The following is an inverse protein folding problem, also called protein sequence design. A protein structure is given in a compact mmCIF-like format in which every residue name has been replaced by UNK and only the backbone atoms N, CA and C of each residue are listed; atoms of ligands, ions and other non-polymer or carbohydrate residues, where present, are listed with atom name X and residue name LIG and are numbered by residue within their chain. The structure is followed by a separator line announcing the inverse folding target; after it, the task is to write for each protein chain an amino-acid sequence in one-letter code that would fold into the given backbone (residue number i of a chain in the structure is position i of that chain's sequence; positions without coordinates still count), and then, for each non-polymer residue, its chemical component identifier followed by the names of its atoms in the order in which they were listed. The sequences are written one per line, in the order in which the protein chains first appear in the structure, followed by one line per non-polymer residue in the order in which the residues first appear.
data_IF_123805711593
#
_entry.id   IF_123805711593
#
_cell.length_a   1.000
_cell.length_b   1.000
_cell.length_c   1.000
_cell.angle_alpha   90.00
_cell.angle_beta   90.00
_cell.angle_gamma   90.00
#
_symmetry.space_group_name_H-M   'P 1'
#
loop_
_entity.id
_entity.type
_entity.pdbx_description
1 polymer ?
#
# COMPACT_ATOMS: atom_id res chain seq x y z
N UNK A 1 58.76 29.45 109.75
CA UNK A 1 58.19 29.89 108.55
C UNK A 1 57.50 29.43 107.53
N UNK A 2 57.26 29.73 106.53
CA UNK A 2 56.51 29.19 105.49
C UNK A 2 57.76 28.52 104.83
N UNK A 3 57.03 27.40 103.80
CA UNK A 3 58.01 26.74 103.14
C UNK A 3 57.82 26.24 101.52
N UNK A 4 58.60 26.87 101.02
CA UNK A 4 58.27 26.10 99.22
C UNK A 4 58.12 25.07 98.97
N UNK A 5 56.62 24.76 98.40
CA UNK A 5 55.97 23.60 97.97
C UNK A 5 55.84 23.17 96.80
N UNK A 6 56.84 22.54 96.02
CA UNK A 6 56.47 22.41 94.51
C UNK A 6 54.74 22.44 94.48
N UNK A 7 54.16 22.94 93.09
CA UNK A 7 53.64 23.56 92.20
C UNK A 7 52.14 23.94 93.61
N UNK A 8 52.33 24.12 95.03
CA UNK A 8 51.47 24.98 95.58
C UNK A 8 51.91 26.51 95.77
N UNK A 9 50.92 27.38 96.15
CA UNK A 9 51.06 28.73 96.26
C UNK A 9 50.56 28.47 97.98
N UNK A 10 51.41 29.90 98.51
CA UNK A 10 50.48 29.68 100.24
C UNK A 10 49.26 30.40 100.42
N UNK A 11 47.93 30.05 101.30
CA UNK A 11 46.92 31.02 100.65
C UNK A 11 46.68 31.60 101.87
N UNK A 12 47.16 31.01 103.41
CA UNK A 12 46.81 31.73 104.85
C UNK A 12 48.38 31.55 105.40
N UNK A 13 48.78 32.62 105.85
CA UNK A 13 49.87 32.50 106.72
C UNK A 13 49.08 33.36 108.38
N UNK A 14 49.56 32.11 109.40
CA UNK A 14 48.65 32.34 110.44
C UNK A 14 49.19 33.04 111.40
N UNK A 15 48.10 33.56 112.32
CA UNK A 15 48.55 34.89 113.09
C UNK A 15 49.88 34.35 114.19
N UNK A 16 49.81 33.37 114.68
CA UNK A 16 50.80 32.98 115.30
C UNK A 16 51.66 32.31 114.56
N UNK A 17 52.38 32.47 113.32
CA UNK A 17 53.34 32.50 112.59
C UNK A 17 54.70 33.19 113.17
N UNK A 18 54.66 34.03 114.02
CA UNK A 18 55.73 34.59 114.43
C UNK A 18 55.63 34.91 116.37
N UNK A 19 56.07 33.83 117.22
CA UNK A 19 55.58 34.29 118.13
C UNK A 19 56.96 33.88 119.65
N UNK A 20 56.47 33.73 121.21
CA UNK A 20 57.59 33.82 122.21
C UNK A 20 56.97 32.10 122.34
N UNK A 21 57.92 31.64 123.02
CA UNK A 21 57.93 30.27 123.48
C UNK A 21 57.61 30.20 124.69
N UNK A 22 56.49 29.46 124.94
CA UNK A 22 55.73 28.68 126.54
C UNK A 22 56.03 27.33 126.69
N UNK A 23 55.55 26.93 127.67
CA UNK A 23 55.11 25.96 128.12
C UNK A 23 54.36 24.47 127.58
N UNK A 24 53.30 25.74 127.21
CA UNK A 24 52.97 25.06 126.45
C UNK A 24 52.63 24.80 124.77
N UNK A 25 51.97 23.01 124.46
CA UNK A 25 52.17 23.29 123.19
C UNK A 25 51.73 24.06 122.12
N UNK A 26 52.68 24.64 121.34
CA UNK A 26 52.02 25.63 120.19
C UNK A 26 51.96 25.24 119.03
N UNK A 27 51.14 25.23 117.72
CA UNK A 27 50.66 24.50 116.34
C UNK A 27 50.45 25.92 115.82
N UNK A 28 51.38 26.22 114.67
CA UNK A 28 51.14 26.29 113.95
C UNK A 28 51.24 26.00 112.43
N UNK A 29 49.93 26.76 111.52
CA UNK A 29 49.11 25.96 110.56
C UNK A 29 49.11 26.43 109.45
N UNK A 30 50.40 26.37 108.37
CA UNK A 30 50.60 27.36 107.19
C UNK A 30 49.59 25.89 106.27
N UNK A 31 48.45 27.29 105.03
CA UNK A 31 47.28 26.70 104.40
C UNK A 31 48.09 26.88 103.16
N UNK A 32 47.96 25.70 102.04
CA UNK A 32 48.69 25.94 100.73
C UNK A 32 47.57 25.33 99.87
N UNK A 33 47.20 26.00 98.76
CA UNK A 33 46.51 25.28 97.58
C UNK A 33 47.37 25.63 96.36
N UNK A 34 46.78 24.10 95.61
CA UNK A 34 47.97 24.15 94.48
C UNK A 34 47.61 24.68 93.32
N UNK A 35 48.41 25.23 92.84
CA UNK A 35 48.83 26.40 91.30
C UNK A 35 47.64 25.72 90.62
N UNK A 36 47.07 26.80 89.63
CA UNK A 36 46.53 26.82 88.58
C UNK A 36 47.39 26.21 87.61
N UNK A 37 47.36 25.77 86.21
CA UNK A 37 47.84 25.38 85.46
C UNK A 37 47.03 25.44 84.09
N UNK A 38 47.53 25.37 82.95
CA UNK A 38 46.83 25.79 81.53
C UNK A 38 45.98 24.38 81.16
N UNK A 39 44.82 25.06 80.66
CA UNK A 39 44.10 23.90 79.85
C UNK A 39 44.27 23.34 79.08
N UNK A 40 44.31 21.80 79.13
CA UNK A 40 44.43 21.01 77.96
C UNK A 40 42.80 20.75 76.71
N UNK A 41 43.21 21.17 75.85
CA UNK A 41 42.40 21.13 74.90
C UNK A 41 42.50 19.89 74.03
N UNK A 42 41.21 18.82 73.99
CA UNK A 42 41.58 17.78 72.88
C UNK A 42 40.85 17.88 72.05
N UNK A 43 41.39 17.81 70.51
CA UNK A 43 40.63 17.93 69.57
C UNK A 43 40.94 16.23 68.93
N UNK A 44 39.56 16.04 67.58
CA UNK A 44 39.70 15.24 67.05
C UNK A 44 38.96 15.65 65.56
N UNK A 45 40.03 15.33 64.97
CA UNK A 45 40.16 16.02 63.40
C UNK A 45 40.47 14.97 62.56
N UNK A 46 40.42 15.43 61.35
CA UNK A 46 40.93 14.49 59.96
C UNK A 46 42.15 15.02 59.83
N UNK A 47 43.42 14.61 59.08
CA UNK A 47 44.39 14.64 58.40
C UNK A 47 44.83 16.08 57.31
N UNK A 48 43.47 16.72 57.32
CA UNK A 48 43.73 18.19 56.88
C UNK A 48 43.54 19.13 57.70
N UNK A 49 42.52 19.14 59.16
CA UNK A 49 42.90 19.82 60.41
C UNK A 49 41.31 19.68 60.46
N UNK A 50 40.17 19.11 59.80
CA UNK A 50 38.70 19.22 59.63
C UNK A 50 37.79 18.30 60.84
N UNK A 51 37.49 19.60 61.90
CA UNK A 51 36.87 19.00 63.55
C UNK A 51 35.94 18.13 62.88
N UNK A 52 35.82 16.80 63.79
CA UNK A 52 35.05 16.03 63.15
C UNK A 52 34.15 15.20 64.46
N UNK A 53 34.16 15.55 65.90
CA UNK A 53 33.78 15.73 67.15
C UNK A 53 34.03 17.28 67.62
N UNK A 54 33.24 17.37 68.44
CA UNK A 54 33.54 18.82 69.58
C UNK A 54 35.00 18.19 70.43
N UNK A 55 35.58 19.57 70.64
CA UNK A 55 37.09 19.46 71.44
C UNK A 55 36.22 19.18 72.90
N UNK A 56 37.05 18.10 74.09
CA UNK A 56 37.25 18.09 75.36
C UNK A 56 37.89 19.12 75.71
N UNK A 57 37.72 19.56 77.27
CA UNK A 57 38.67 20.63 77.50
C UNK A 57 38.62 20.05 79.22
N UNK A 58 40.02 19.58 79.67
CA UNK A 58 40.41 19.08 80.83
C UNK A 58 40.77 20.56 81.63
N UNK A 59 40.03 20.95 82.29
CA UNK A 59 40.62 22.27 83.34
C UNK A 59 41.85 22.40 83.94
N UNK A 60 42.48 23.29 83.86
CA UNK A 60 43.99 22.96 84.88
C UNK A 60 43.96 24.04 86.31
N UNK A 61 42.85 23.82 86.53
CA UNK A 61 41.97 24.64 88.01
C UNK A 61 42.72 23.81 89.10
N UNK A 62 43.83 24.68 90.06
CA UNK A 62 44.30 23.51 90.77
C UNK A 62 45.42 22.29 90.42
N UNK A 63 45.26 22.37 89.05
CA UNK A 63 45.87 20.52 88.84
C UNK A 63 47.76 20.63 88.87
N UNK A 64 48.49 22.09 88.42
CA UNK A 64 50.05 21.96 88.00
C UNK A 64 50.62 20.60 88.96
N UNK A 65 51.42 20.33 88.21
CA UNK A 65 52.16 19.10 87.77
C UNK A 65 51.43 17.43 88.90
N UNK A 66 50.03 17.82 88.29
CA UNK A 66 49.42 16.58 88.16
C UNK A 66 49.11 15.57 86.74
N UNK A 67 49.40 14.63 86.90
CA UNK A 67 49.19 13.56 85.60
C UNK A 67 48.21 13.76 84.91
N UNK A 68 47.70 13.63 83.78
CA UNK A 68 46.44 13.91 82.73
C UNK A 68 46.69 12.86 81.75
N UNK A 69 45.39 12.45 81.37
CA UNK A 69 45.24 11.08 80.45
C UNK A 69 44.22 11.33 79.66
N UNK A 70 43.98 11.31 77.99
CA UNK A 70 42.96 11.30 77.37
C UNK A 70 42.59 10.22 76.57
N UNK A 71 41.34 10.69 75.94
CA UNK A 71 41.21 9.24 75.09
C UNK A 71 40.96 9.96 73.66
N UNK A 72 40.47 8.56 72.83
CA UNK A 72 40.02 8.79 71.49
C UNK A 72 38.32 8.67 71.40
N UNK A 73 37.68 9.66 70.65
CA UNK A 73 36.52 9.26 70.56
C UNK A 73 36.11 7.98 69.39
N UNK A 74 34.91 7.45 69.32
CA UNK A 74 34.68 6.85 68.61
C UNK A 74 33.56 7.52 67.55
N UNK A 75 33.75 7.65 66.35
CA UNK A 75 33.29 8.88 65.44
C UNK A 75 32.30 7.70 64.54
N UNK A 76 31.70 8.57 63.88
CA UNK A 76 30.69 7.40 62.94
C UNK A 76 31.31 7.53 61.74
N UNK A 77 31.40 6.28 61.04
CA UNK A 77 32.20 6.32 59.86
C UNK A 77 33.43 6.57 59.42
N UNK A 78 34.33 6.89 60.74
CA UNK A 78 35.83 7.23 60.58
C UNK A 78 36.41 6.50 61.44
N UNK A 79 37.52 5.76 61.51
CA UNK A 79 38.67 5.00 62.04
C UNK A 79 39.73 6.20 62.47
N UNK A 80 40.28 5.71 63.75
CA UNK A 80 41.72 6.22 64.08
C UNK A 80 42.67 6.17 63.53
N UNK A 81 43.59 7.21 63.25
CA UNK A 81 44.92 6.85 62.67
C UNK A 81 46.41 7.27 63.46
N UNK A 82 46.14 8.41 63.96
CA UNK A 82 47.24 8.94 64.96
C UNK A 82 46.48 9.12 66.30
N UNK A 83 46.93 8.39 66.93
CA UNK A 83 46.86 8.53 68.63
C UNK A 83 48.36 9.90 69.08
N UNK A 84 47.76 11.26 69.34
CA UNK A 84 48.97 11.78 69.73
C UNK A 84 50.22 11.11 70.64
N UNK A 85 51.36 11.90 70.80
CA UNK A 85 52.48 11.58 71.65
C UNK A 85 51.95 12.23 73.58
N UNK A 86 51.75 13.16 73.56
CA UNK A 86 50.77 13.50 74.40
C UNK A 86 49.58 13.46 75.13
N UNK A 87 49.30 12.26 74.53
CA UNK A 87 47.94 11.48 74.88
C UNK A 87 47.78 11.56 76.75
N UNK A 88 48.86 11.61 77.37
CA UNK A 88 48.95 11.23 78.79
C UNK A 88 50.55 11.83 78.64
N UNK A 89 50.22 13.35 79.91
CA UNK A 89 51.57 14.24 80.20
C UNK A 89 51.42 14.12 81.64
N UNK A 90 51.89 15.95 81.88
CA UNK A 90 51.48 16.49 83.67
C UNK A 90 50.54 18.04 83.24
N UNK A 91 49.84 18.56 84.03
CA UNK A 91 49.45 19.46 83.48
C UNK A 91 50.58 20.51 84.07
N UNK A 92 51.31 21.91 83.38
CA UNK A 92 52.16 22.49 82.96
C UNK A 92 51.38 23.70 83.36
N UNK A 93 52.27 24.90 83.68
CA UNK A 93 52.20 26.39 83.50
C UNK A 93 51.12 27.07 82.04
N UNK A 94 51.83 26.31 81.37
CA UNK A 94 51.33 26.69 79.67
C UNK A 94 49.97 25.90 79.50
N UNK A 95 49.16 25.97 78.37
CA UNK A 95 48.30 25.67 77.70
C UNK A 95 48.53 23.92 76.77
N UNK A 96 47.70 23.16 76.63
CA UNK A 96 48.36 21.91 75.87
C UNK A 96 47.19 21.91 75.11
N UNK A 97 47.50 21.46 73.75
CA UNK A 97 46.61 20.93 72.81
C UNK A 97 46.85 19.25 72.78
N UNK A 98 45.87 18.39 72.71
CA UNK A 98 46.41 16.84 72.14
C UNK A 98 45.62 16.53 70.50
N UNK A 99 46.12 16.40 70.19
CA UNK A 99 45.38 15.84 68.66
C UNK A 99 45.12 14.25 68.38
N UNK A 100 43.83 13.75 68.34
CA UNK A 100 43.51 12.30 67.61
C UNK A 100 43.21 13.09 66.27
N UNK A 101 44.38 11.91 65.22
CA UNK A 101 43.49 12.49 64.00
C UNK A 101 43.04 11.04 63.20
N UNK A 102 41.69 11.15 62.58
CA UNK A 102 41.23 10.13 62.30
C UNK A 102 41.09 10.06 60.63
N UNK A 103 41.10 8.99 59.39
CA UNK A 103 40.84 8.95 58.38
C UNK A 103 38.66 7.89 58.17
N UNK A 104 38.08 8.74 57.27
CA UNK A 104 37.20 8.03 57.01
C UNK A 104 37.36 6.98 56.23
N UNK A 105 36.21 5.87 56.90
CA UNK A 105 36.39 4.34 56.45
C UNK A 105 35.94 4.38 55.24
N UNK A 106 36.56 2.96 54.73
CA UNK A 106 35.84 2.46 53.77
C UNK A 106 34.94 1.42 53.49
N UNK A 107 34.12 1.84 52.03
CA UNK A 107 32.93 1.28 51.79
C UNK A 107 32.98 0.18 50.82
N UNK A 108 31.68 -0.25 50.35
CA UNK A 108 31.63 -0.80 49.45
C UNK A 108 31.72 -0.29 48.48
N UNK A 109 31.87 -0.87 46.99
CA UNK A 109 32.18 -0.02 45.55
C UNK A 109 30.90 0.04 45.10
N UNK A 110 30.19 0.90 44.15
CA UNK A 110 28.85 1.07 43.34
C UNK A 110 29.40 0.63 42.08
N UNK A 111 28.31 -0.75 41.38
CA UNK A 111 28.71 -1.28 39.96
C UNK A 111 27.77 -0.81 39.59
N UNK A 112 27.80 0.04 38.37
CA UNK A 112 27.19 0.75 37.21
C UNK A 112 27.28 0.14 36.31
N UNK A 113 26.12 -0.69 35.71
CA UNK A 113 25.72 -1.47 34.12
C UNK A 113 24.42 -1.25 33.07
N UNK A 114 25.40 -1.26 32.04
CA UNK A 114 24.66 -0.63 31.17
C UNK A 114 24.10 -1.77 30.38
N UNK A 115 22.72 -2.80 30.43
CA UNK A 115 22.84 -4.08 29.41
C UNK A 115 21.91 -3.67 28.87
N UNK A 116 21.70 -4.29 27.60
CA UNK A 116 20.18 -4.24 26.73
C UNK A 116 19.01 -5.51 27.77
N UNK A 117 17.63 -5.84 27.18
CA UNK A 117 16.75 -6.68 27.92
C UNK A 117 17.15 -7.84 27.87
N UNK A 118 18.14 -8.60 26.87
CA UNK A 118 19.05 -9.52 26.74
C UNK A 118 19.81 -10.33 27.80
N UNK A 119 20.17 -9.45 28.55
CA UNK A 119 21.44 -9.02 29.58
C UNK A 119 22.51 -8.96 28.70
N UNK A 120 22.58 -8.10 27.49
CA UNK A 120 24.19 -8.12 26.80
C UNK A 120 24.14 -7.09 27.03
N UNK A 121 25.59 -6.84 27.47
CA UNK A 121 26.15 -5.57 28.06
C UNK A 121 26.72 -4.64 26.49
N UNK A 122 26.38 -3.50 27.34
CA UNK A 122 26.17 -2.65 26.19
C UNK A 122 27.64 -1.63 26.14
N UNK A 123 27.58 -1.19 27.46
CA UNK A 123 29.01 -0.85 27.60
C UNK A 123 29.75 -0.87 28.81
N UNK A 124 30.87 -0.80 28.83
CA UNK A 124 31.25 -1.11 30.12
C UNK A 124 30.73 -0.71 31.53
N UNK A 125 30.78 -1.60 32.61
CA UNK A 125 30.59 -1.18 34.09
C UNK A 125 31.64 -0.12 34.37
N UNK A 126 30.60 0.64 35.14
CA UNK A 126 30.87 1.96 35.54
C UNK A 126 31.11 1.77 37.02
N UNK A 127 32.34 2.12 37.44
CA UNK A 127 32.41 1.70 38.96
C UNK A 127 32.97 2.71 39.82
N UNK A 128 31.89 3.58 41.04
CA UNK A 128 31.90 4.34 41.72
C UNK A 128 32.91 3.83 43.16
N UNK A 129 34.33 4.02 43.43
CA UNK A 129 34.91 3.56 44.28
C UNK A 129 34.40 4.03 46.07
N UNK A 130 34.37 3.32 46.89
CA UNK A 130 34.27 2.96 48.07
C UNK A 130 35.35 3.80 49.28
N UNK A 131 36.49 3.74 48.51
CA UNK A 131 37.46 4.22 49.51
C UNK A 131 37.75 5.72 50.24
N UNK A 132 37.38 5.22 51.59
CA UNK A 132 36.89 6.49 52.28
C UNK A 132 35.71 7.13 52.25
N UNK A 133 34.96 6.53 51.78
CA UNK A 133 33.30 7.38 51.35
C UNK A 133 32.38 6.66 52.32
N UNK A 134 32.35 6.22 53.41
CA UNK A 134 31.59 5.42 54.30
C UNK A 134 30.46 6.52 54.50
N UNK A 135 29.52 6.32 54.72
CA UNK A 135 28.16 7.54 54.75
C UNK A 135 27.80 8.53 53.79
N UNK A 136 29.06 8.69 52.73
CA UNK A 136 28.93 9.44 51.99
C UNK A 136 27.85 9.45 50.82
N UNK A 137 27.25 10.66 50.21
CA UNK A 137 26.00 10.57 49.20
C UNK A 137 26.86 9.71 47.86
N UNK A 138 25.75 9.06 47.25
CA UNK A 138 26.57 8.33 45.65
C UNK A 138 24.95 8.89 44.78
N UNK A 139 25.25 9.49 43.46
CA UNK A 139 24.51 9.68 42.45
C UNK A 139 25.11 8.57 40.85
N UNK A 140 24.26 8.14 40.54
CA UNK A 140 24.10 7.73 38.77
C UNK A 140 23.17 8.12 38.08
N UNK A 141 23.73 8.00 36.56
CA UNK A 141 22.84 8.35 35.86
C UNK A 141 23.12 7.36 34.10
N UNK A 142 22.49 6.93 33.53
CA UNK A 142 22.31 6.29 32.37
C UNK A 142 23.12 7.09 31.51
N UNK A 143 24.01 6.10 30.47
CA UNK A 143 24.77 6.41 29.13
C UNK A 143 23.95 7.08 28.41
N UNK A 144 23.76 8.27 27.52
CA UNK A 144 23.13 7.56 26.12
C UNK A 144 24.33 6.92 24.98
N UNK A 145 23.37 5.73 24.48
CA UNK A 145 24.18 5.03 24.08
C UNK A 145 23.37 4.76 22.53
N UNK A 146 23.75 4.95 21.67
CA UNK A 146 23.63 5.25 20.12
C UNK A 146 22.51 3.52 19.86
N UNK A 147 21.49 3.77 19.42
CA UNK A 147 20.33 3.16 18.97
C UNK A 147 19.47 2.38 19.96
N UNK A 148 20.05 2.68 21.15
CA UNK A 148 19.19 2.17 22.45
C UNK A 148 18.38 3.20 23.48
N UNK A 149 17.58 3.01 24.08
CA UNK A 149 16.81 3.83 24.89
C UNK A 149 16.40 3.01 26.44
N UNK A 150 16.87 4.23 27.34
CA UNK A 150 16.60 3.48 28.85
C UNK A 150 14.98 2.93 28.81
N UNK A 151 15.16 1.79 29.08
CA UNK A 151 13.59 0.69 29.38
C UNK A 151 12.95 1.25 30.59
N UNK A 152 14.26 0.31 31.57
CA UNK A 152 14.11 0.78 33.02
C UNK A 152 15.60 0.71 34.06
N UNK A 153 15.44 1.10 34.99
CA UNK A 153 16.35 0.99 35.78
C UNK A 153 16.35 0.04 37.53
N UNK A 154 17.22 -0.99 37.35
CA UNK A 154 17.30 -1.85 39.11
C UNK A 154 18.67 -1.51 39.93
N UNK A 155 18.22 -1.44 41.43
CA UNK A 155 18.98 -0.69 42.25
C UNK A 155 18.42 1.04 42.36
N UNK A 156 19.37 1.63 43.26
CA UNK A 156 18.88 2.83 43.54
C UNK A 156 20.01 3.69 43.01
N UNK A 157 19.67 4.49 42.05
CA UNK A 157 20.25 5.64 41.58
C UNK A 157 20.73 6.44 42.56
N UNK A 158 20.24 6.77 43.78
CA UNK A 158 20.61 7.79 44.67
C UNK A 158 20.55 6.82 46.12
N UNK A 159 22.10 7.43 47.23
CA UNK A 159 22.15 6.95 48.07
C UNK A 159 23.25 7.10 48.83
N UNK A 160 23.56 6.42 50.15
CA UNK A 160 24.76 6.47 50.53
C UNK A 160 25.60 5.14 50.08
N UNK A 161 27.08 5.42 50.17
CA UNK A 161 28.18 4.36 50.51
C UNK A 161 28.15 3.68 51.67
N UNK A 162 27.55 2.03 51.48
CA UNK A 162 27.94 1.34 52.93
C UNK A 162 28.58 0.16 52.78
N UNK A 163 28.84 0.05 53.73
CA UNK A 163 30.15 -1.70 54.12
C UNK A 163 30.02 -3.00 53.01
N UNK A 164 28.44 -3.04 52.33
CA UNK A 164 28.37 -3.98 51.25
C UNK A 164 28.56 -3.31 50.00
N UNK A 165 28.96 -3.54 48.98
CA UNK A 165 28.77 -3.27 47.77
C UNK A 165 27.73 -3.21 47.40
N UNK A 166 27.26 -2.38 45.80
CA UNK A 166 25.84 -1.86 45.79
C UNK A 166 25.71 -1.92 44.16
N UNK A 167 25.00 -2.42 43.48
CA UNK A 167 24.63 -2.69 42.12
C UNK A 167 23.72 -1.94 41.37
N UNK A 168 23.78 -0.95 40.55
CA UNK A 168 22.67 -0.34 39.75
C UNK A 168 23.05 -0.44 38.52
N UNK A 169 21.60 -1.06 37.47
CA UNK A 169 21.87 -1.87 36.28
C UNK A 169 20.72 -0.70 35.26
N UNK A 170 20.96 0.14 35.01
CA UNK A 170 20.30 0.53 33.37
C UNK A 170 19.91 -0.58 32.91
N UNK A 171 18.99 -0.92 32.51
CA UNK A 171 18.55 -1.64 31.48
C UNK A 171 17.47 -0.97 29.53
N UNK A 172 18.44 -1.58 28.69
CA UNK A 172 18.10 -0.59 27.59
C UNK A 172 17.15 -1.55 26.87
N UNK A 173 16.22 -0.89 26.12
CA UNK A 173 15.78 -1.36 24.65
C UNK A 173 15.97 -0.53 23.88
N UNK A 174 15.98 -1.45 22.51
CA UNK A 174 16.23 -0.99 21.08
C UNK A 174 15.35 0.25 20.30
N UNK A 175 15.94 1.56 20.14
CA UNK A 175 14.87 2.60 19.39
C UNK A 175 14.47 2.03 18.00
N UNK A 176 13.28 2.25 17.88
CA UNK A 176 13.17 2.07 16.57
C UNK A 176 13.22 3.25 15.49
N UNK A 177 13.57 2.76 14.80
CA UNK A 177 13.75 3.61 13.26
C UNK A 177 12.69 3.99 12.84
N UNK A 178 12.77 4.61 11.93
CA UNK A 178 11.35 5.47 11.04
C UNK A 178 11.92 4.76 9.67
N UNK A 179 10.27 4.44 9.34
CA UNK A 179 10.07 3.58 8.79
C UNK A 179 10.61 3.52 6.90
N UNK A 180 10.94 2.85 6.05
CA UNK A 180 11.20 3.50 4.49
C UNK A 180 10.08 2.38 4.00
N UNK A 181 9.98 3.49 2.64
CA UNK A 181 8.40 2.94 1.88
C UNK A 181 9.10 3.01 0.70
N UNK A 182 9.20 1.66 0.10
CA UNK A 182 9.23 1.87 -1.21
C UNK A 182 7.84 2.10 -2.02
N UNK A 183 7.89 3.12 -3.50
CA UNK A 183 6.69 2.93 -4.21
C UNK A 183 6.76 2.54 -5.35
N UNK A 184 6.09 2.02 -5.98
CA UNK A 184 6.64 2.03 -7.38
C UNK A 184 4.79 2.81 -8.19
N UNK A 185 5.51 3.65 -9.05
CA UNK A 185 4.82 4.27 -9.27
C UNK A 185 4.85 4.43 -11.12
N UNK A 186 4.26 4.98 -12.05
CA UNK A 186 4.45 5.27 -13.72
C UNK A 186 4.77 6.76 -13.72
N UNK A 187 5.26 7.50 -15.09
CA UNK A 187 6.01 8.41 -15.09
C UNK A 187 5.06 9.94 -14.38
N UNK A 188 3.53 9.61 -14.45
CA UNK A 188 2.77 11.08 -13.92
C UNK A 188 3.12 10.77 -12.58
N UNK A 189 3.44 9.84 -11.87
CA UNK A 189 2.92 9.52 -10.36
C UNK A 189 1.88 8.55 -9.83
N UNK A 190 1.22 7.73 -10.56
CA UNK A 190 0.30 7.46 -10.15
C UNK A 190 0.87 5.98 -9.58
N UNK A 191 0.51 5.58 -8.64
CA UNK A 191 0.49 4.03 -7.91
C UNK A 191 0.14 2.99 -9.04
N UNK A 192 1.04 1.90 -9.14
CA UNK A 192 0.64 1.21 -9.95
C UNK A 192 0.66 -0.60 -9.00
N UNK A 193 1.41 -0.46 -8.44
CA UNK A 193 1.80 -1.47 -7.19
C UNK A 193 1.49 -0.83 -5.94
N UNK A 194 1.07 -1.25 -4.83
CA UNK A 194 0.95 -1.29 -3.30
C UNK A 194 2.92 -0.61 -2.83
N UNK A 195 3.05 0.03 -2.09
CA UNK A 195 3.87 0.57 -1.05
C UNK A 195 4.29 -0.48 -0.24
N UNK A 196 5.51 -0.66 -0.04
CA UNK A 196 6.35 -1.78 0.50
C UNK A 196 6.87 -1.32 1.80
N UNK A 197 6.32 -0.97 2.78
CA UNK A 197 7.31 -0.83 4.33
C UNK A 197 7.93 -1.70 5.04
N UNK A 198 8.94 -0.74 4.78
CA UNK A 198 10.34 -1.76 5.68
C UNK A 198 10.41 -1.24 7.27
N UNK A 199 10.34 -1.91 8.34
CA UNK A 199 10.56 -1.59 9.62
C UNK A 199 12.05 -2.08 10.09
N UNK A 200 12.62 -1.30 10.72
CA UNK A 200 13.60 -2.15 11.59
C UNK A 200 14.21 -0.94 13.09
N UNK A 201 15.44 -1.23 14.07
CA UNK A 201 16.10 -0.09 14.52
C UNK A 201 16.58 0.66 14.04
N UNK A 202 16.96 1.86 15.41
CA UNK A 202 18.00 2.90 14.65
C UNK A 202 19.70 2.34 14.34
N UNK A 203 20.09 2.56 12.98
CA UNK A 203 21.16 1.59 12.41
C UNK A 203 21.14 0.33 11.93
N UNK A 204 19.76 -0.15 12.15
CA UNK A 204 19.54 -1.38 11.20
C UNK A 204 19.65 -0.62 9.80
N UNK A 205 20.37 -2.44 9.49
CA UNK A 205 20.50 -1.88 7.49
C UNK A 205 18.93 -2.03 7.03
N UNK A 206 18.80 -1.53 5.50
CA UNK A 206 17.29 -1.80 4.86
C UNK A 206 17.97 -2.23 3.75
N UNK A 207 17.14 -2.42 2.86
CA UNK A 207 17.29 -2.97 1.37
C UNK A 207 15.80 -2.76 0.47
N UNK A 208 15.37 -2.22 -0.33
CA UNK A 208 14.43 -2.20 -1.22
C UNK A 208 14.60 -3.09 -2.40
N UNK A 209 13.67 -3.53 -3.05
CA UNK A 209 13.67 -4.33 -4.35
C UNK A 209 13.10 -3.43 -5.42
N UNK A 210 13.41 -3.83 -6.69
CA UNK A 210 13.16 -3.79 -7.86
C UNK A 210 12.08 -4.73 -8.36
N UNK A 211 10.66 -4.26 -8.52
CA UNK A 211 9.64 -5.44 -9.01
C UNK A 211 9.57 -5.63 -10.21
N UNK A 212 8.89 -6.52 -11.04
CA UNK A 212 8.49 -6.38 -12.29
C UNK A 212 7.43 -6.89 -12.29
N UNK A 213 6.44 -5.73 -13.08
CA UNK A 213 5.24 -5.13 -13.32
C UNK A 213 4.69 -5.56 -14.59
N UNK A 214 3.44 -6.02 -14.08
CA UNK A 214 3.18 -6.98 -15.69
C UNK A 214 2.24 -5.38 -16.31
N UNK A 215 2.64 -5.29 -17.93
CA UNK A 215 2.22 -4.32 -18.52
C UNK A 215 3.13 -2.88 -18.36
N UNK A 216 4.28 -3.04 -17.40
CA UNK A 216 5.16 -2.42 -16.97
C UNK A 216 6.87 -2.57 -17.58
N UNK A 217 7.45 -1.31 -18.34
CA UNK A 217 8.89 -1.73 -17.86
C UNK A 217 9.56 -0.45 -17.02
N UNK A 218 10.60 -0.96 -16.03
CA UNK A 218 11.47 -0.18 -15.30
C UNK A 218 11.94 1.06 -15.97
N UNK A 219 12.15 2.24 -15.61
CA UNK A 219 12.94 3.29 -15.93
C UNK A 219 13.90 3.77 -15.36
N UNK A 220 13.69 3.96 -13.83
CA UNK A 220 14.47 5.02 -12.92
C UNK A 220 14.21 4.57 -11.59
N UNK A 221 14.97 4.64 -10.35
CA UNK A 221 14.76 4.50 -9.42
C UNK A 221 15.32 5.97 -8.61
N UNK A 222 13.99 6.47 -7.42
CA UNK A 222 14.73 8.19 -6.99
C UNK A 222 14.92 7.47 -5.65
N UNK A 223 15.75 8.21 -4.45
CA UNK A 223 16.44 7.86 -3.80
C UNK A 223 17.04 6.50 -3.13
N UNK A 224 17.58 6.37 -1.75
CA UNK A 224 18.72 5.68 -1.70
C UNK A 224 17.94 3.96 -1.66
N UNK A 225 18.21 3.05 -2.11
CA UNK A 225 17.58 1.71 -2.34
C UNK A 225 18.25 0.89 -1.04
N UNK A 226 19.36 1.33 -0.35
CA UNK A 226 20.11 0.70 0.72
C UNK A 226 20.79 1.41 1.43
N UNK A 227 20.27 1.21 2.74
CA UNK A 227 21.48 2.06 3.24
C UNK A 227 20.76 1.98 5.06
N UNK A 228 20.64 2.59 6.03
CA UNK A 228 20.23 2.60 7.72
C UNK A 228 18.65 3.04 7.85
N UNK A 229 18.41 2.54 8.90
CA UNK A 229 16.82 3.29 9.49
C UNK A 229 17.41 4.24 10.29
N UNK A 230 17.03 5.46 9.68
CA UNK A 230 17.20 6.76 10.61
C UNK A 230 16.29 7.19 11.57
N UNK A 231 16.50 8.59 11.96
CA UNK A 231 15.28 9.06 12.82
C UNK A 231 14.00 10.02 11.70
N UNK A 232 14.56 9.52 10.26
CA UNK A 232 13.38 10.25 9.75
C UNK A 232 12.83 9.51 8.53
N UNK A 233 11.99 9.28 8.46
CA UNK A 233 11.13 8.35 7.25
C UNK A 233 11.76 8.87 5.90
N UNK A 234 11.98 7.30 5.25
CA UNK A 234 12.67 7.21 4.28
C UNK A 234 11.64 6.98 2.69
N UNK A 235 11.38 7.59 1.84
CA UNK A 235 11.09 6.98 0.28
C UNK A 235 12.02 6.84 -0.84
N UNK A 236 12.00 5.31 -1.61
CA UNK A 236 12.14 5.15 -2.49
C UNK A 236 11.34 4.77 -3.29
N UNK A 237 11.52 5.03 -4.57
CA UNK A 237 10.69 5.63 -5.64
C UNK A 237 11.20 4.91 -7.14
N UNK A 238 10.45 3.49 -7.21
CA UNK A 238 10.98 3.25 -8.69
C UNK A 238 9.85 3.57 -9.88
N UNK A 239 10.35 4.05 -10.47
CA UNK A 239 9.34 4.86 -11.97
C UNK A 239 9.72 3.84 -12.93
N UNK A 240 8.32 3.55 -13.49
CA UNK A 240 7.84 3.08 -14.59
C UNK A 240 7.55 3.02 -15.84
N UNK A 241 7.53 3.11 -16.65
CA UNK A 241 6.59 2.99 -18.35
C UNK A 241 6.09 2.11 -18.49
N UNK A 242 4.72 2.54 -18.90
CA UNK A 242 3.86 1.59 -19.60
C UNK A 242 4.56 0.76 -21.05
N UNK A 243 4.45 -0.48 -20.98
CA UNK A 243 5.09 -1.27 -21.86
C UNK A 243 4.21 -1.18 -23.25
N UNK A 244 4.80 -0.61 -24.11
CA UNK A 244 3.71 -0.82 -25.47
C UNK A 244 3.29 -2.20 -26.43
N UNK A 245 2.61 -2.42 -27.02
CA UNK A 245 1.86 -3.18 -27.42
C UNK A 245 2.36 -3.35 -28.73
N UNK A 246 2.36 -4.88 -29.78
CA UNK A 246 2.77 -4.49 -30.88
C UNK A 246 1.57 -4.30 -31.42
N UNK A 247 1.51 -3.42 -32.85
CA UNK A 247 0.13 -3.00 -33.12
C UNK A 247 -1.06 -4.27 -34.02
N UNK A 248 -1.93 -3.71 -34.05
CA UNK A 248 -3.49 -4.49 -34.62
C UNK A 248 -3.21 -4.04 -36.35
N UNK A 249 -3.07 -4.79 -37.34
CA UNK A 249 -3.63 -4.20 -38.55
C UNK A 249 -4.55 -4.46 -39.23
N UNK A 250 -5.84 -3.97 -39.80
CA UNK A 250 -7.14 -4.34 -40.17
C UNK A 250 -6.42 -4.24 -41.82
N UNK A 251 -6.67 -5.00 -42.76
CA UNK A 251 -6.77 -5.32 -43.91
C UNK A 251 -7.90 -5.62 -44.90
N UNK A 252 -7.81 -4.93 -46.10
CA UNK A 252 -9.28 -5.02 -46.64
C UNK A 252 -9.11 -5.66 -48.41
N UNK A 253 -9.19 -6.81 -48.41
CA UNK A 253 -9.00 -7.43 -49.56
C UNK A 253 -9.97 -8.08 -50.24
N UNK A 254 -9.97 -8.16 -51.72
CA UNK A 254 -10.75 -8.83 -52.50
C UNK A 254 -10.44 -9.89 -52.32
N UNK A 255 -11.47 -11.06 -52.83
CA UNK A 255 -11.21 -12.66 -52.74
C UNK A 255 -10.27 -13.12 -53.29
N UNK A 256 -9.35 -12.48 -54.38
CA UNK A 256 -7.93 -12.62 -54.74
C UNK A 256 -6.88 -12.30 -54.04
N UNK A 257 -6.97 -11.55 -52.57
CA UNK A 257 -6.40 -11.12 -51.80
C UNK A 257 -5.48 -9.99 -52.30
N UNK A 258 -6.50 -9.34 -53.42
CA UNK A 258 -6.06 -7.86 -53.50
C UNK A 258 -5.94 -7.07 -52.61
N UNK A 259 -5.29 -5.69 -52.27
CA UNK A 259 -5.93 -5.20 -51.17
C UNK A 259 -6.59 -3.89 -52.39
N UNK A 260 -7.99 -3.38 -51.59
CA UNK A 260 -8.55 -2.61 -52.15
C UNK A 260 -8.90 -1.16 -51.17
N UNK A 261 -8.35 -1.39 -50.07
CA UNK A 261 -8.28 -0.32 -49.08
C UNK A 261 -6.60 -0.14 -48.71
N UNK A 262 -6.55 0.93 -48.43
CA UNK A 262 -4.89 1.07 -47.07
C UNK A 262 -5.17 0.20 -45.83
N UNK A 263 -4.40 -0.44 -45.40
CA UNK A 263 -4.58 -1.04 -44.08
C UNK A 263 -4.38 0.02 -42.96
N UNK A 264 -5.43 -0.24 -42.21
CA UNK A 264 -5.30 0.53 -40.87
C UNK A 264 -4.42 0.21 -40.13
N UNK A 265 -3.83 0.81 -39.19
CA UNK A 265 -3.10 0.12 -38.32
C UNK A 265 -3.41 0.79 -36.76
N UNK A 266 -3.79 -0.14 -35.86
CA UNK A 266 -3.75 0.70 -34.82
C UNK A 266 -2.62 0.25 -33.63
N UNK A 267 -2.42 0.94 -32.44
CA UNK A 267 -1.43 0.94 -31.52
C UNK A 267 -1.84 1.56 -30.00
N UNK A 268 -1.33 0.82 -29.19
CA UNK A 268 -1.39 0.92 -27.51
C UNK A 268 -0.67 0.27 -26.88
N UNK A 269 -0.98 0.49 -25.35
CA UNK A 269 -0.30 -0.30 -24.54
C UNK A 269 -0.29 -1.66 -24.31
N UNK A 270 0.30 -2.63 -23.80
CA UNK A 270 -0.05 -4.13 -23.61
C UNK A 270 -1.39 -4.13 -22.42
N UNK A 271 -1.85 -4.95 -23.05
CA UNK A 271 -3.45 -5.12 -22.15
C UNK A 271 -4.64 -4.08 -22.72
N UNK A 272 -3.83 -2.78 -23.48
CA UNK A 272 -5.22 -1.99 -24.00
C UNK A 272 -5.94 -2.49 -25.00
N UNK A 273 -7.59 -2.37 -25.00
CA UNK A 273 -8.41 -3.00 -25.85
C UNK A 273 -8.04 -2.34 -27.38
N UNK A 274 -8.53 -3.16 -28.63
CA UNK A 274 -8.40 -2.84 -29.32
C UNK A 274 -9.83 -3.00 -30.19
N UNK A 275 -10.47 -2.63 -30.97
CA UNK A 275 -11.47 -2.48 -32.01
C UNK A 275 -11.01 -2.22 -33.32
N UNK A 276 -11.23 -3.20 -34.02
CA UNK A 276 -11.64 -3.08 -35.86
C UNK A 276 -12.63 -2.94 -36.69
N UNK A 277 -12.52 -1.85 -37.55
CA UNK A 277 -14.28 -1.65 -37.88
C UNK A 277 -14.46 -2.12 -39.58
N UNK A 278 -15.36 -2.78 -39.78
CA UNK A 278 -15.50 -3.21 -41.40
C UNK A 278 -16.26 -1.70 -41.95
N UNK A 279 -15.30 -1.52 -42.79
CA UNK A 279 -15.46 -0.54 -43.69
C UNK A 279 -16.54 -0.82 -45.30
N UNK A 280 -17.66 0.17 -45.57
CA UNK A 280 -18.02 0.32 -47.12
C UNK A 280 -17.20 0.59 -47.87
N UNK A 281 -16.90 -0.07 -48.80
CA UNK A 281 -16.25 0.02 -50.31
C UNK A 281 -16.62 -0.03 -51.46
N UNK A 282 -17.04 1.20 -52.12
CA UNK A 282 -17.34 1.42 -53.04
C UNK A 282 -17.05 0.20 -54.24
N UNK A 283 -18.38 -0.25 -54.64
CA UNK A 283 -17.93 -1.48 -56.41
C UNK A 283 -18.08 -2.75 -55.52
N UNK A 284 -17.95 -2.75 -54.00
CA UNK A 284 -16.98 -4.56 -53.32
C UNK A 284 -18.38 -4.40 -52.16
N UNK A 285 -19.31 -5.59 -52.17
CA UNK A 285 -19.86 -6.18 -51.14
C UNK A 285 -18.83 -6.86 -49.71
N UNK A 286 -19.01 -6.93 -48.36
CA UNK A 286 -18.46 -7.41 -47.66
C UNK A 286 -19.11 -9.02 -47.39
N UNK A 287 -17.95 -10.19 -47.15
CA UNK A 287 -18.09 -11.33 -47.50
C UNK A 287 -17.60 -12.22 -46.10
N UNK A 288 -16.67 -11.88 -45.49
CA UNK A 288 -16.36 -12.40 -44.39
C UNK A 288 -15.25 -11.18 -43.41
N UNK A 289 -14.80 -11.75 -41.97
CA UNK A 289 -13.59 -11.27 -41.63
C UNK A 289 -12.79 -12.62 -40.90
N UNK A 290 -11.78 -12.20 -41.11
CA UNK A 290 -11.00 -13.15 -40.39
C UNK A 290 -9.64 -12.83 -39.18
N UNK A 291 -9.89 -13.39 -38.28
CA UNK A 291 -9.09 -13.13 -36.65
C UNK A 291 -9.78 -12.38 -36.23
N UNK A 292 -9.76 -11.58 -34.76
CA UNK A 292 -10.16 -11.01 -33.21
C UNK A 292 -10.23 -9.70 -34.18
N UNK A 293 -11.67 -9.40 -34.32
CA UNK A 293 -11.91 -7.59 -34.27
C UNK A 293 -11.70 -6.68 -33.70
N UNK A 294 -12.04 -7.28 -31.89
CA UNK A 294 -11.76 -6.77 -30.64
C UNK A 294 -10.85 -7.85 -29.92
N UNK A 295 -10.04 -7.27 -29.27
CA UNK A 295 -9.33 -7.75 -28.38
C UNK A 295 -8.42 -6.92 -27.27
N UNK A 296 -7.04 -7.58 -27.03
CA UNK A 296 -6.20 -6.54 -26.34
C UNK A 296 -4.96 -6.69 -27.02
N UNK A 297 -4.43 -5.36 -27.14
CA UNK A 297 -2.91 -5.59 -27.26
C UNK A 297 -1.55 -6.31 -27.17
N UNK A 298 -1.27 -7.52 -27.48
CA UNK A 298 -0.10 -8.19 -26.92
C UNK A 298 1.11 -8.10 -27.37
N UNK A 299 1.84 -8.91 -26.85
CA UNK A 299 3.58 -8.87 -27.57
C UNK A 299 3.61 -9.51 -28.63
N UNK A 300 2.55 -10.34 -29.50
CA UNK A 300 2.94 -10.44 -30.66
C UNK A 300 1.55 -9.33 -31.98
N UNK A 301 2.03 -9.11 -32.95
CA UNK A 301 1.32 -7.72 -33.99
C UNK A 301 0.12 -9.09 -34.53
N UNK A 302 -0.61 -8.63 -34.31
CA UNK A 302 -2.48 -8.86 -34.86
C UNK A 302 -2.44 -8.60 -36.46
N UNK A 303 -3.54 -9.01 -37.20
CA UNK A 303 -3.83 -8.86 -38.49
C UNK A 303 -5.53 -9.53 -38.61
N UNK A 304 -6.37 -8.44 -38.72
CA UNK A 304 -7.80 -8.69 -39.27
C UNK A 304 -7.27 -8.59 -40.60
N UNK A 305 -8.38 -9.28 -40.99
CA UNK A 305 -8.37 -9.24 -42.68
C UNK A 305 -10.47 -9.48 -42.99
N UNK A 306 -10.53 -8.35 -43.66
CA UNK A 306 -12.16 -8.26 -44.19
C UNK A 306 -12.20 -8.20 -45.46
N UNK A 307 -12.65 -9.52 -45.57
CA UNK A 307 -12.85 -10.02 -47.70
C UNK A 307 -13.75 -9.32 -47.96
N UNK A 308 -13.91 -8.80 -49.28
CA UNK A 308 -15.09 -8.65 -49.69
C UNK A 308 -14.97 -8.93 -51.38
N UNK A 309 -15.99 -9.43 -51.76
CA UNK A 309 -16.75 -9.79 -53.67
C UNK A 309 -17.19 -8.06 -53.89
N UNK A 310 -16.00 -8.72 -55.49
CA UNK A 310 -16.42 -7.35 -56.21
C UNK A 310 -18.01 -7.20 -56.76
N UNK A 311 -18.54 -5.87 -56.53
CA UNK A 311 -20.22 -6.08 -57.30
C UNK A 311 -19.86 -6.22 -58.53
N UNK A 312 -20.92 -7.28 -59.10
CA UNK A 312 -20.66 -7.62 -60.28
C UNK A 312 -22.20 -6.80 -61.01
N UNK A 313 -22.01 -5.67 -62.07
CA UNK A 313 -23.36 -5.26 -62.58
C UNK A 313 -24.35 -5.85 -63.19
N UNK A 314 -25.50 -5.71 -62.75
CA UNK A 314 -27.16 -6.14 -63.06
C UNK A 314 -27.48 -5.35 -64.02
N UNK A 315 -27.58 -6.18 -65.12
CA UNK A 315 -28.03 -5.16 -65.98
C UNK A 315 -30.06 -5.50 -65.49
N UNK A 316 -30.19 -4.51 -65.71
CA UNK A 316 -31.74 -4.32 -65.80
C UNK A 316 -32.77 -5.34 -66.57
N UNK A 317 -33.44 -6.04 -66.04
CA UNK A 317 -34.48 -7.09 -66.85
C UNK A 317 -35.51 -6.37 -67.11
N UNK A 318 -35.27 -5.79 -68.54
CA UNK A 318 -36.61 -5.14 -69.02
C UNK A 318 -37.24 -6.34 -70.19
N UNK A 319 -38.34 -5.99 -69.97
CA UNK A 319 -39.20 -6.67 -70.95
C UNK A 319 -39.26 -6.04 -72.41
N UNK A 320 -39.19 -6.25 -73.42
CA UNK A 320 -39.76 -5.71 -74.41
C UNK A 320 -41.06 -6.60 -75.18
N UNK A 321 -41.54 -5.87 -75.93
CA UNK A 321 -42.85 -6.26 -76.71
C UNK A 321 -42.69 -6.32 -78.68
N UNK A 322 -43.46 -7.09 -78.73
CA UNK A 322 -43.64 -7.38 -80.46
C UNK A 322 -45.01 -6.93 -80.84
N UNK A 323 -45.56 -6.22 -81.55
CA UNK A 323 -46.76 -5.90 -81.88
C UNK A 323 -47.19 -6.80 -83.53
N UNK A 324 -47.67 -7.17 -84.01
CA UNK A 324 -47.94 -7.93 -85.43
C UNK A 324 -49.12 -7.64 -86.09
N UNK A 325 -48.92 -7.01 -86.79
CA UNK A 325 -50.60 -6.38 -87.42
C UNK A 325 -50.92 -7.24 -88.89
N UNK A 326 -51.95 -7.36 -88.94
CA UNK A 326 -52.14 -8.53 -89.98
C UNK A 326 -53.72 -7.21 -91.27
N UNK A 327 -52.64 -6.81 -92.16
CA UNK A 327 -53.33 -5.99 -92.85
C UNK A 327 -53.69 -5.61 -94.27
N UNK A 328 -54.61 -5.13 -94.97
CA UNK A 328 -54.47 -4.89 -96.71
C UNK A 328 -53.44 -4.06 -96.80
N UNK A 329 -53.11 -3.84 -98.38
CA UNK A 329 -52.20 -2.56 -99.03
C UNK A 329 -52.52 -1.60 -99.01
N UNK A 330 -53.94 -1.17 -98.49
CA UNK A 330 -54.74 -0.06 -98.50
C UNK A 330 -55.05 0.22 -96.88
N UNK A 331 -54.36 -0.30 -95.67
CA UNK A 331 -54.07 -0.10 -94.39
C UNK A 331 -55.08 -0.48 -93.94
N UNK A 332 -56.02 -1.83 -94.29
CA UNK A 332 -57.38 -2.20 -93.69
C UNK A 332 -56.95 -3.27 -92.62
N UNK A 333 -57.79 -3.45 -91.25
CA UNK A 333 -56.41 -4.54 -90.30
C UNK A 333 -58.25 -5.82 -90.84
N UNK A 334 -57.09 -6.81 -90.82
CA UNK A 334 -57.84 -8.30 -90.93
C UNK A 334 -57.95 -8.90 -90.36
N UNK A 335 -57.78 -8.55 -88.47
CA UNK A 335 -57.36 -9.66 -87.82
C UNK A 335 -56.74 -8.34 -86.32
N UNK A 336 -56.82 -8.64 -85.44
CA UNK A 336 -56.37 -7.59 -84.32
C UNK A 336 -55.06 -7.97 -83.87
N UNK A 337 -54.27 -6.84 -83.45
CA UNK A 337 -52.90 -7.03 -83.54
C UNK A 337 -52.70 -8.38 -82.41
N UNK A 338 -51.46 -9.10 -82.73
CA UNK A 338 -50.89 -10.20 -81.96
C UNK A 338 -49.60 -9.40 -80.85
N UNK A 339 -49.75 -9.29 -79.72
CA UNK A 339 -48.87 -8.88 -78.96
C UNK A 339 -47.77 -9.99 -78.34
N UNK A 340 -46.40 -9.98 -78.20
CA UNK A 340 -45.39 -11.24 -77.99
C UNK A 340 -44.71 -9.96 -76.97
N UNK A 341 -44.43 -10.88 -75.83
CA UNK A 341 -43.51 -10.19 -74.69
C UNK A 341 -42.33 -11.35 -74.73
N UNK A 342 -40.81 -10.33 -74.55
CA UNK A 342 -40.31 -11.77 -73.87
C UNK A 342 -38.74 -10.36 -73.47
N UNK A 343 -38.05 -10.72 -72.52
CA UNK A 343 -36.84 -10.42 -72.10
C UNK A 343 -36.03 -9.73 -72.97
N UNK A 344 -35.44 -8.55 -73.02
CA UNK A 344 -34.78 -7.73 -73.70
C UNK A 344 -33.25 -8.48 -74.07
N UNK A 345 -33.13 -8.19 -75.33
CA UNK A 345 -31.58 -9.17 -76.24
C UNK A 345 -32.48 -10.72 -76.19
N UNK A 346 -33.81 -11.63 -76.14
CA UNK A 346 -34.10 -12.61 -76.64
C UNK A 346 -34.53 -12.53 -77.56
N UNK A 347 -34.42 -13.71 -78.88
CA UNK A 347 -34.70 -14.06 -79.93
C UNK A 347 -36.98 -13.88 -79.78
N UNK A 348 -37.64 -13.30 -81.29
CA UNK A 348 -38.97 -13.41 -81.36
C UNK A 348 -39.17 -14.56 -82.50
N UNK A 349 -40.04 -14.77 -82.76
CA UNK A 349 -40.48 -14.77 -84.28
C UNK A 349 -42.04 -14.53 -84.29
N UNK A 350 -42.47 -14.52 -85.32
CA UNK A 350 -43.63 -14.29 -85.77
C UNK A 350 -44.09 -15.01 -87.21
N UNK A 351 -45.32 -15.40 -87.44
CA UNK A 351 -46.03 -15.96 -88.56
C UNK A 351 -46.89 -15.35 -88.77
N UNK A 352 -47.64 -15.67 -90.06
CA UNK A 352 -48.90 -15.07 -90.91
C UNK A 352 -50.02 -15.96 -90.37
N UNK A 353 -50.68 -15.13 -90.73
CA UNK A 353 -52.31 -15.67 -90.75
C UNK A 353 -52.97 -16.19 -92.34
N UNK A 354 -54.07 -16.99 -92.65
CA UNK A 354 -54.70 -17.48 -93.23
C UNK A 354 -56.16 -16.32 -93.50
N UNK A 355 -56.40 -16.05 -94.38
CA UNK A 355 -57.88 -15.33 -94.33
C UNK A 355 -58.44 -16.35 -95.61
N UNK A 356 -59.47 -16.18 -95.43
CA UNK A 356 -60.32 -17.15 -96.65
C UNK A 356 -60.38 -16.40 -98.10
N UNK A 357 -60.87 -15.25 -97.68
CA UNK A 357 -60.64 -14.70 -99.23
C UNK A 357 -59.91 -13.20 -99.38
N UNK A 358 -58.86 -13.40 -98.84
CA UNK A 358 -57.60 -12.92 -98.49
C UNK A 358 -56.01 -14.18 -98.81
N UNK A 359 -55.11 -13.36 -99.95
CA UNK A 359 -53.83 -14.00 -100.10
C UNK A 359 -52.80 -13.01 -99.49
N UNK A 360 -51.80 -13.43 -99.27
CA UNK A 360 -50.38 -12.47 -98.31
C UNK A 360 -49.47 -12.74 -99.65
N UNK A 361 -49.39 -10.86 -99.76
CA UNK A 361 -48.56 -10.90 -101.32
C UNK A 361 -47.36 -9.51 -99.91
N UNK A 362 -47.26 -9.65 -99.11
CA UNK A 362 -45.61 -9.14 -98.24
C UNK A 362 -45.86 -9.33 -97.03
N UNK A 363 -44.46 -10.36 -96.74
CA UNK A 363 -44.00 -10.52 -95.92
C UNK A 363 -42.86 -9.92 -95.12
N UNK A 364 -42.95 -9.18 -94.04
CA UNK A 364 -41.86 -8.17 -93.02
C UNK A 364 -40.81 -9.01 -92.98
N UNK A 365 -39.49 -8.22 -93.56
CA UNK A 365 -38.26 -8.71 -93.03
C UNK A 365 -37.68 -8.64 -91.60
N UNK A 366 -38.40 -7.86 -90.73
CA UNK A 366 -38.29 -8.34 -89.12
C UNK A 366 -39.42 -9.19 -89.08
N UNK A 367 -39.80 -10.14 -89.41
CA UNK A 367 -41.07 -11.06 -88.59
C UNK A 367 -40.37 -12.54 -88.04
N UNK A 368 -38.94 -12.10 -87.64
CA UNK A 368 -37.83 -12.76 -86.79
C UNK A 368 -37.03 -11.52 -86.35
N UNK A 369 -36.28 -11.20 -84.84
CA UNK A 369 -35.40 -10.33 -84.21
C UNK A 369 -35.36 -10.51 -82.70
N UNK A 370 -34.70 -9.58 -82.11
CA UNK A 370 -34.97 -9.54 -80.43
C UNK A 370 -35.61 -8.69 -80.09
N UNK A 371 -36.03 -8.97 -79.01
CA UNK A 371 -36.98 -8.11 -77.95
C UNK A 371 -36.06 -6.60 -78.00
N UNK A 372 -36.26 -5.57 -77.71
CA UNK A 372 -35.61 -4.41 -77.93
C UNK A 372 -36.33 -3.64 -76.56
N UNK A 373 -35.77 -2.48 -75.63
CA UNK A 373 -36.62 -1.64 -74.85
C UNK A 373 -37.86 -1.27 -75.51
N UNK A 374 -37.71 -0.50 -76.70
CA UNK A 374 -38.74 -0.04 -77.80
C UNK A 374 -39.99 -1.21 -78.04
N UNK A 375 -41.34 -1.08 -78.54
CA UNK A 375 -41.72 -2.08 -78.81
C UNK A 375 -41.27 -2.11 -80.42
N UNK A 376 -41.62 -3.17 -81.13
CA UNK A 376 -41.46 -3.53 -82.52
C UNK A 376 -42.64 -3.87 -83.25
N UNK A 377 -43.10 -2.96 -84.03
CA UNK A 377 -43.93 -3.30 -84.92
C UNK A 377 -43.63 -4.42 -85.80
N UNK A 378 -44.71 -5.20 -86.83
CA UNK A 378 -44.32 -6.56 -88.03
C UNK A 378 -46.03 -6.63 -87.97
N UNK A 379 -45.12 -6.64 -89.75
CA UNK A 379 -46.68 -6.23 -90.67
C UNK A 379 -46.78 -7.22 -91.52
N UNK A 380 -48.20 -7.98 -91.95
CA UNK A 380 -47.97 -8.83 -92.72
C UNK A 380 -48.81 -8.07 -93.53
N UNK A 381 -49.05 -8.09 -94.98
CA UNK A 381 -49.43 -7.44 -96.05
C UNK A 381 -50.61 -8.67 -96.80
N UNK A 382 -51.63 -8.57 -97.34
CA UNK A 382 -52.64 -9.04 -97.65
C UNK A 382 -53.44 -8.41 -98.72
N UNK A 383 -53.70 -9.34 -99.67
CA UNK A 383 -54.85 -8.64 -101.24
C UNK A 383 -55.87 -9.61 -101.13
N UNK A 384 -57.02 -9.10 -101.86
CA UNK A 384 -58.41 -9.91 -101.84
C UNK A 384 -58.03 -10.77 -103.21
N UNK A 385 -58.40 -11.82 -102.95
CA UNK A 385 -58.36 -12.83 -103.90
C UNK A 385 -59.50 -12.75 -105.05
N UNK A 386 -59.45 -12.02 -106.20
CA UNK A 386 -60.47 -11.68 -107.00
C UNK A 386 -61.24 -13.49 -107.70
N UNK A 387 -62.33 -13.92 -107.16
CA UNK A 387 -63.22 -14.91 -107.56
C UNK A 387 -64.45 -14.27 -108.87
N UNK A 388 -64.03 -14.91 -109.63
CA UNK A 388 -64.43 -14.48 -111.04
C UNK A 388 -65.96 -15.43 -111.09
N UNK A 389 -67.35 -15.53 -110.19
CA UNK A 389 -68.30 -15.94 -111.16
C UNK A 389 -68.88 -17.40 -110.74
N UNK A 390 -69.90 -18.03 -110.54
CA UNK A 390 -71.12 -18.21 -111.11
C UNK A 390 -72.17 -18.61 -109.57
N UNK A 391 -73.34 -18.13 -109.95
CA UNK A 391 -74.14 -19.14 -109.11
C UNK A 391 -74.82 -20.23 -109.65
N UNK A 392 -75.24 -20.81 -109.07
CA UNK A 392 -76.42 -21.85 -108.94
C UNK A 392 -76.77 -22.55 -107.49
N UNK A 393 -78.27 -22.47 -107.29
CA UNK A 393 -79.16 -22.37 -106.40
C UNK A 393 -79.59 -24.04 -106.23
N UNK A 394 -79.29 -24.33 -104.40
CA UNK A 394 -79.64 -25.74 -103.86
C UNK A 394 -80.38 -25.25 -102.44
N UNK A 395 -81.19 -25.58 -102.18
CA UNK A 395 -81.80 -25.68 -100.92
C UNK A 395 -83.10 -27.21 -100.89
N UNK A 396 -83.64 -27.96 -99.41
CA UNK A 396 -82.86 -27.81 -98.27
C UNK A 396 -82.87 -29.38 -97.88
N UNK A 397 -82.29 -29.42 -96.70
CA UNK A 397 -83.01 -30.38 -95.31
C UNK A 397 -82.40 -30.07 -94.22
N UNK A 398 -83.08 -31.13 -92.80
CA UNK A 398 -83.36 -30.86 -91.84
C UNK A 398 -82.22 -31.35 -90.67
N UNK A 399 -82.62 -31.62 -89.42
CA UNK A 399 -81.53 -31.37 -88.07
C UNK A 399 -81.05 -32.46 -87.63
N UNK A 400 -79.76 -32.31 -86.83
CA UNK A 400 -79.44 -33.30 -85.72
C UNK A 400 -79.01 -32.92 -84.76
N UNK A 401 -78.42 -33.28 -83.66
CA UNK A 401 -77.98 -32.79 -82.35
C UNK A 401 -77.45 -33.61 -81.39
N UNK A 402 -76.25 -33.49 -80.17
CA UNK A 402 -75.98 -32.57 -79.64
C UNK A 402 -74.50 -32.61 -79.51
N UNK A 403 -73.72 -32.43 -78.79
CA UNK A 403 -72.94 -32.53 -77.37
C UNK A 403 -72.06 -30.98 -76.73
N UNK A 404 -71.97 -30.98 -75.13
CA UNK A 404 -70.88 -29.79 -74.97
C UNK A 404 -69.91 -30.90 -74.55
N UNK A 405 -68.55 -30.57 -74.18
CA UNK A 405 -67.77 -29.63 -73.39
C UNK A 405 -66.56 -28.75 -74.26
N UNK A 406 -65.90 -28.00 -73.58
CA UNK A 406 -65.14 -28.06 -71.86
C UNK A 406 -65.05 -26.82 -71.82
N UNK A 407 -65.68 -25.82 -70.60
CA UNK A 407 -64.80 -24.77 -69.89
C UNK A 407 -63.84 -24.54 -69.24
N UNK A 408 -62.37 -24.43 -69.43
CA UNK A 408 -60.97 -24.25 -68.42
C UNK A 408 -61.14 -23.19 -67.24
N UNK A 409 -61.08 -24.18 -66.22
CA UNK A 409 -61.62 -23.63 -64.98
C UNK A 409 -60.71 -23.20 -63.89
N UNK A 410 -61.01 -21.74 -64.13
CA UNK A 410 -60.41 -20.65 -62.81
C UNK A 410 -60.18 -21.97 -61.53
N UNK A 411 -58.20 -22.01 -61.23
CA UNK A 411 -58.00 -22.71 -59.52
C UNK A 411 -59.41 -22.09 -58.41
N UNK A 412 -59.82 -22.90 -57.71
CA UNK A 412 -60.61 -22.60 -56.83
C UNK A 412 -60.01 -22.28 -55.47
N UNK A 413 -60.49 -21.45 -54.24
CA UNK A 413 -59.76 -21.33 -53.22
C UNK A 413 -60.87 -22.21 -52.08
N UNK A 414 -60.61 -23.13 -51.71
CA UNK A 414 -61.50 -23.26 -50.46
C UNK A 414 -60.81 -23.47 -48.67
N UNK A 415 -61.71 -22.56 -48.36
CA UNK A 415 -61.85 -22.38 -46.98
C UNK A 415 -60.82 -23.43 -45.93
N UNK A 416 -60.62 -22.11 -44.83
CA UNK A 416 -60.40 -22.33 -43.48
C UNK A 416 -61.53 -23.27 -42.81
N UNK A 417 -61.33 -23.57 -41.42
CA UNK A 417 -60.72 -22.52 -39.80
C UNK A 417 -60.25 -23.52 -38.87
N UNK A 418 -59.39 -22.28 -38.21
CA UNK A 418 -58.77 -23.13 -36.77
C UNK A 418 -57.79 -22.07 -36.55
N UNK A 419 -58.02 -20.65 -35.74
CA UNK A 419 -57.61 -20.06 -34.65
C UNK A 419 -56.46 -20.50 -33.74
N UNK A 420 -55.60 -19.44 -33.51
CA UNK A 420 -55.93 -18.08 -33.22
C UNK A 420 -54.64 -16.82 -32.93
N UNK A 421 -55.02 -15.81 -32.69
CA UNK A 421 -54.21 -14.75 -32.47
C UNK A 421 -54.38 -13.47 -31.12
N UNK A 422 -53.82 -13.84 -30.05
CA UNK A 422 -54.13 -12.13 -29.29
C UNK A 422 -52.64 -11.89 -29.05
N UNK A 423 -52.49 -10.37 -29.42
CA UNK A 423 -51.95 -9.36 -29.04
C UNK A 423 -53.03 -8.60 -28.33
N UNK A 424 -52.92 -7.21 -27.18
CA UNK A 424 -51.86 -6.60 -27.36
C UNK A 424 -51.59 -6.87 -25.28
N UNK A 425 -50.87 -5.53 -25.25
CA UNK A 425 -51.03 -4.21 -25.46
C UNK A 425 -49.26 -3.38 -24.35
N UNK A 426 -49.43 -2.30 -24.83
CA UNK A 426 -48.34 -1.54 -25.13
C UNK A 426 -48.93 0.03 -23.98
N UNK A 427 -48.59 -0.26 -22.67
CA UNK A 427 -48.80 1.39 -21.29
C UNK A 427 -47.41 1.72 -21.04
N UNK A 428 -47.07 2.63 -20.90
CA UNK A 428 -46.27 3.60 -20.04
C UNK A 428 -47.15 5.03 -19.64
N UNK A 429 -47.27 5.92 -18.63
CA UNK A 429 -46.36 6.09 -17.74
C UNK A 429 -47.02 6.26 -16.32
N UNK A 430 -46.28 6.32 -15.35
CA UNK A 430 -45.96 7.08 -14.27
C UNK A 430 -44.56 7.03 -13.41
N UNK A 431 -44.11 8.12 -12.59
CA UNK A 431 -42.98 8.91 -11.76
C UNK A 431 -44.30 9.59 -10.68
N UNK A 432 -44.54 9.76 -9.59
CA UNK A 432 -43.20 10.32 -8.34
C UNK A 432 -43.73 9.27 -6.93
N UNK A 433 -42.78 9.45 -6.22
CA UNK A 433 -41.52 9.64 -5.77
C UNK A 433 -40.84 9.20 -4.47
N UNK A 434 -40.29 9.70 -3.49
CA UNK A 434 -38.94 9.90 -2.68
C UNK A 434 -38.49 8.50 -1.96
N UNK A 435 -37.11 8.84 -1.40
CA UNK A 435 -37.03 8.02 -0.44
C UNK A 435 -36.88 7.39 0.68
N UNK A 436 -36.43 6.11 1.36
CA UNK A 436 -35.55 6.47 2.64
C UNK A 436 -34.17 5.72 2.83
N UNK A 437 -33.06 6.41 3.31
CA UNK A 437 -31.87 5.26 3.48
C UNK A 437 -31.63 4.14 4.05
N UNK A 438 -30.63 4.10 3.87
CA UNK A 438 -30.07 2.46 3.87
C UNK A 438 -29.68 1.70 5.17
N UNK A 439 -29.68 0.48 5.42
CA UNK A 439 -29.47 -0.19 7.05
C UNK A 439 -27.92 -0.65 7.03
N UNK A 440 -27.76 -0.69 7.94
CA UNK A 440 -26.41 -0.89 8.81
C UNK A 440 -25.73 -2.63 7.85
N UNK A 441 -24.64 -2.82 7.41
CA UNK A 441 -23.76 -3.96 8.08
C UNK A 441 -23.13 -4.02 8.92
N UNK A 442 -23.75 -5.67 8.92
CA UNK A 442 -23.31 -6.34 10.61
C UNK A 442 -21.95 -6.83 9.91
N UNK A 443 -20.83 -6.90 11.13
CA UNK A 443 -19.70 -7.34 11.56
C UNK A 443 -19.14 -8.72 11.56
N UNK A 444 -18.91 -9.69 11.75
CA UNK A 444 -18.42 -10.82 12.49
C UNK A 444 -17.61 -10.90 13.29
N UNK A 445 -18.03 -11.08 14.62
CA UNK A 445 -16.87 -11.28 15.57
C UNK A 445 -16.22 -12.61 15.79
N UNK A 446 -14.84 -12.25 15.71
CA UNK A 446 -14.40 -13.68 16.16
C UNK A 446 -14.25 -13.90 17.48
N UNK A 447 -14.48 -15.26 18.12
CA UNK A 447 -14.54 -15.87 20.00
C UNK A 447 -13.23 -16.40 19.75
N UNK A 448 -12.35 -15.83 20.61
CA UNK A 448 -11.08 -16.73 20.94
C UNK A 448 -11.17 -18.02 21.97
N UNK A 449 -10.48 -18.83 21.67
CA UNK A 449 -10.24 -20.60 22.22
C UNK A 449 -9.54 -20.29 23.27
N UNK A 450 -9.73 -20.64 24.65
CA UNK A 450 -9.25 -20.74 25.70
C UNK A 450 -8.72 -22.52 25.87
N UNK A 451 -7.01 -22.45 25.47
CA UNK A 451 -6.70 -24.12 26.23
C UNK A 451 -6.88 -24.31 27.45
N UNK A 452 -6.94 -24.57 28.34
CA UNK A 452 -6.56 -25.15 29.77
C UNK A 452 -5.57 -26.17 29.94
N UNK A 453 -4.48 -26.36 30.20
CA UNK A 453 -3.69 -27.56 29.90
C UNK A 453 -3.74 -27.54 31.84
N UNK A 454 -4.34 -29.17 32.43
CA UNK A 454 -4.37 -29.45 33.89
C UNK A 454 -3.29 -30.28 33.57
N UNK A 455 -2.42 -29.82 35.15
CA UNK A 455 -1.36 -30.81 35.29
C UNK A 455 -1.23 -31.04 36.59
N UNK A 456 -1.62 -32.69 36.80
CA UNK A 456 -1.44 -33.68 37.43
C UNK A 456 -0.82 -33.68 38.79
N UNK A 457 -0.76 -33.53 40.39
CA UNK A 457 0.59 -33.77 40.93
C UNK A 457 0.09 -34.77 41.83
N UNK A 458 0.93 -35.96 41.96
CA UNK A 458 0.07 -37.31 42.57
C UNK A 458 1.29 -37.40 43.94
N UNK A 459 1.15 -37.61 45.06
CA UNK A 459 2.17 -38.15 46.43
C UNK A 459 3.05 -37.71 46.28
N UNK A 460 4.40 -38.03 47.82
CA UNK A 460 3.47 -38.56 48.98
C UNK A 460 4.75 -37.65 49.95
N UNK A 461 3.91 -38.35 51.16
CA UNK A 461 4.63 -37.45 52.23
C UNK A 461 5.80 -38.35 53.28
N UNK A 462 6.49 -37.29 53.53
CA UNK A 462 7.60 -37.89 55.02
C UNK A 462 8.05 -36.45 55.52
#
# INVERSE_FOLDING_TARGET
AAISIPNFYLVVTPANATGTFSTDAQTVIYQYARSNAGHITVKYQDANGTTLAPDDILTGNGQLGRPYQTNAKTIENYRLIQTPANATGQFSDQAQTVIYVYTREDAGDITVQYLAENGQQLAADNVLSGQGQLGQPYETSPLNINGYTVKSTQGNTTGTYTLQPQRVVYIYERTAGQPVTAKYQDQDGKSIHPDVVHSGYLGDNYSTEQLVIDGYTFKAVQGDVSGTFGTSAKTVTYVYERTAGLPVTAKYLDEHGKSIHPDVVHSGYLGDSYSTEQLVIDGYTFKAVQGDVSGTFGTTAKTVTYVYTVNTPTIPDTQGTVTVHYMTKDGIKLNEPTVLSGKTGTTYQTVPLTFTDHELVGQPENAMGLFTADNVDVTYVYQATDTTGTDDIIDPEQPEQPTKPVEPTTPETPNEPGTTVTQPDRIKPTQPAVAVKPAATVKPTLKPTADQVSLVKITSPV
#
